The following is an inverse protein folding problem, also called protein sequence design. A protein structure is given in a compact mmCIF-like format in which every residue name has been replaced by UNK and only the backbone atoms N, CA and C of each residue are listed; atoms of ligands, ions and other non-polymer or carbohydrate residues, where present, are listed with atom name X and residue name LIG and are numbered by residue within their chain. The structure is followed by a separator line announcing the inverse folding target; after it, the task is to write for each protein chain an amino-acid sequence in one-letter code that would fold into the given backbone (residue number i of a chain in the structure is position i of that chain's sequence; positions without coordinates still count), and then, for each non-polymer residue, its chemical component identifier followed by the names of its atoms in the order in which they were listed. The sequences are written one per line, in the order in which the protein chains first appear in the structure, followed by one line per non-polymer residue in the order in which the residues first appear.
data_IF_472510349947
#
_entry.id   IF_472510349947
#
_cell.length_a   1.000
_cell.length_b   1.000
_cell.length_c   1.000
_cell.angle_alpha   90.00
_cell.angle_beta   90.00
_cell.angle_gamma   90.00
#
_symmetry.space_group_name_H-M   'P 1'
#
loop_
_entity.id
_entity.type
_entity.pdbx_description
1 polymer ?
#
# COMPACT_ATOMS: atom_id res chain seq x y z
N UNK A 1 29.38 -12.46 -50.81
CA UNK A 1 28.38 -12.96 -50.34
C UNK A 1 28.91 -13.15 -48.60
N UNK A 2 28.06 -12.82 -47.86
CA UNK A 2 27.50 -13.20 -46.45
C UNK A 2 26.83 -12.02 -45.91
N UNK A 3 25.41 -12.51 -46.04
CA UNK A 3 24.67 -11.44 -45.13
C UNK A 3 24.04 -11.83 -43.77
N UNK A 4 24.13 -11.31 -42.68
CA UNK A 4 23.75 -10.72 -41.45
C UNK A 4 23.46 -9.65 -40.96
N UNK A 5 22.53 -8.60 -41.23
CA UNK A 5 21.12 -8.47 -40.71
C UNK A 5 21.40 -7.58 -39.25
N UNK A 6 20.96 -6.36 -39.49
CA UNK A 6 20.78 -5.62 -38.52
C UNK A 6 19.73 -6.50 -37.30
N UNK A 7 19.81 -6.31 -36.15
CA UNK A 7 19.02 -6.55 -35.11
C UNK A 7 19.25 -5.32 -33.66
N UNK A 8 19.46 -4.30 -34.23
CA UNK A 8 18.60 -3.37 -33.04
C UNK A 8 17.33 -3.33 -33.27
N UNK A 9 16.92 -4.67 -32.17
CA UNK A 9 15.61 -4.31 -31.30
C UNK A 9 15.49 -3.00 -30.56
N UNK A 10 15.22 -2.18 -32.00
CA UNK A 10 13.83 -0.97 -31.35
C UNK A 10 13.57 -1.11 -29.83
N UNK A 11 13.32 -0.39 -29.39
CA UNK A 11 12.45 0.45 -28.29
C UNK A 11 12.27 -0.27 -26.79
N UNK A 12 13.56 0.70 -26.03
CA UNK A 12 13.34 0.94 -24.90
C UNK A 12 12.09 2.17 -24.60
N UNK A 13 10.81 1.73 -24.58
CA UNK A 13 9.56 2.29 -24.44
C UNK A 13 8.55 1.14 -24.01
N UNK A 14 7.70 1.04 -22.82
CA UNK A 14 6.80 1.79 -22.21
C UNK A 14 6.37 1.38 -21.66
N UNK A 15 5.85 1.24 -20.24
CA UNK A 15 4.57 0.89 -19.72
C UNK A 15 4.29 -0.19 -18.91
N UNK A 16 4.35 -0.53 -17.73
CA UNK A 16 3.44 -0.70 -16.63
C UNK A 16 2.13 -1.60 -17.35
N UNK A 17 2.63 -3.08 -17.08
CA UNK A 17 1.37 -3.43 -17.20
C UNK A 17 0.35 -3.17 -16.03
N UNK A 18 0.08 -2.32 -15.12
CA UNK A 18 -0.95 -1.84 -14.55
C UNK A 18 -2.21 -2.65 -15.35
N UNK A 19 -2.28 -3.23 -14.60
CA UNK A 19 -4.06 -4.26 -14.38
C UNK A 19 -4.80 -2.79 -14.97
N UNK A 20 -5.31 -3.17 -16.15
CA UNK A 20 -6.61 -1.87 -16.43
C UNK A 20 -7.19 -2.96 -16.21
N UNK A 21 -7.90 -2.57 -14.88
CA UNK A 21 -9.04 -2.62 -14.33
C UNK A 21 -9.88 -2.14 -14.70
N UNK A 22 -10.54 -2.50 -16.00
CA UNK A 22 -11.61 -2.07 -16.35
C UNK A 22 -12.81 -0.99 -15.44
N UNK A 23 -12.34 0.13 -15.37
CA UNK A 23 -12.99 1.35 -14.35
C UNK A 23 -14.46 1.32 -15.13
N UNK A 24 -15.24 0.31 -14.42
CA UNK A 24 -16.51 0.88 -14.64
C UNK A 24 -17.15 1.97 -14.32
N UNK A 25 -17.62 2.65 -15.27
CA UNK A 25 -17.99 4.17 -14.35
C UNK A 25 -18.94 4.35 -13.75
N UNK A 26 -18.78 4.00 -12.75
CA UNK A 26 -19.66 4.03 -11.32
C UNK A 26 -20.33 5.24 -11.07
N UNK A 27 -21.00 5.52 -12.28
CA UNK A 27 -22.20 7.01 -11.94
C UNK A 27 -22.41 7.05 -10.20
N UNK A 28 -21.59 7.79 -10.03
CA UNK A 28 -21.69 8.30 -8.63
C UNK A 28 -23.57 8.59 -8.44
N UNK A 29 -23.67 7.23 -7.75
CA UNK A 29 -25.12 7.35 -6.67
C UNK A 29 -24.32 8.81 -6.00
N UNK A 30 -24.96 9.92 -5.79
CA UNK A 30 -24.79 11.03 -4.97
C UNK A 30 -25.13 10.31 -3.42
N UNK A 31 -24.25 9.24 -2.86
CA UNK A 31 -24.00 9.47 -1.83
C UNK A 31 -24.33 10.38 -0.38
N UNK A 32 -25.91 10.66 -0.65
CA UNK A 32 -26.30 11.32 0.83
C UNK A 32 -25.55 11.33 1.88
N UNK A 33 -24.09 11.22 1.91
CA UNK A 33 -23.46 11.17 3.39
C UNK A 33 -23.79 12.13 4.38
N UNK A 34 -24.56 11.43 5.26
CA UNK A 34 -25.33 12.09 6.53
C UNK A 34 -24.40 12.96 6.93
N UNK A 35 -24.92 13.86 7.45
CA UNK A 35 -23.69 14.95 8.36
C UNK A 35 -23.01 14.24 9.20
N UNK A 36 -23.35 13.44 10.19
CA UNK A 36 -23.17 12.43 11.06
C UNK A 36 -21.65 11.57 10.64
N UNK A 37 -22.23 10.68 9.50
CA UNK A 37 -21.14 9.99 8.63
C UNK A 37 -19.74 10.81 8.16
N UNK A 38 -19.72 11.82 7.98
CA UNK A 38 -19.04 13.10 7.11
C UNK A 38 -17.96 12.83 8.56
N UNK A 39 -18.34 13.61 9.48
CA UNK A 39 -17.73 13.71 11.00
C UNK A 39 -17.05 12.47 11.26
N UNK A 40 -17.44 11.53 11.19
CA UNK A 40 -16.62 10.13 11.79
C UNK A 40 -15.85 9.94 10.45
N UNK A 41 -15.29 10.06 9.33
CA UNK A 41 -14.79 9.88 8.22
C UNK A 41 -13.58 10.90 8.44
N UNK A 42 -14.05 11.81 8.74
CA UNK A 42 -13.05 13.60 8.39
C UNK A 42 -11.56 12.88 9.35
N UNK A 43 -11.70 12.32 10.73
CA UNK A 43 -10.73 12.12 11.06
C UNK A 43 -9.98 11.16 11.28
N UNK A 44 -10.73 10.18 10.25
CA UNK A 44 -9.91 9.06 9.80
C UNK A 44 -9.22 9.34 8.64
N UNK A 45 -9.95 10.08 7.63
CA UNK A 45 -8.75 10.80 6.34
C UNK A 45 -8.10 11.60 7.53
N UNK A 46 -7.98 12.56 7.52
CA UNK A 46 -7.21 13.21 8.29
C UNK A 46 -5.85 12.40 8.98
N UNK A 47 -6.12 11.55 9.61
CA UNK A 47 -4.88 10.44 10.53
C UNK A 47 -4.33 9.61 9.71
N UNK A 48 -4.79 9.21 8.78
CA UNK A 48 -4.48 8.15 7.28
C UNK A 48 -3.38 9.71 6.55
N UNK A 49 -3.92 10.44 6.49
CA UNK A 49 -3.14 11.37 5.56
C UNK A 49 -1.89 11.94 6.02
N UNK A 50 -2.31 12.30 7.43
CA UNK A 50 -1.44 12.88 8.99
C UNK A 50 0.26 11.47 8.62
N UNK A 51 -0.31 10.74 9.07
CA UNK A 51 0.78 9.06 8.96
C UNK A 51 1.42 8.89 7.52
N UNK A 52 0.44 9.21 6.57
CA UNK A 52 1.34 8.77 5.90
C UNK A 52 2.47 9.74 4.85
N UNK A 53 2.62 10.84 5.78
CA UNK A 53 3.54 12.19 5.20
C UNK A 53 4.32 12.39 6.31
N UNK A 54 4.12 11.15 7.08
CA UNK A 54 5.89 11.25 8.00
C UNK A 54 6.91 10.58 7.15
N UNK A 55 7.83 10.77 7.27
CA UNK A 55 9.00 10.15 6.18
C UNK A 55 10.18 9.92 6.69
N UNK A 56 10.39 10.45 8.36
CA UNK A 56 11.34 10.10 9.08
C UNK A 56 10.83 9.31 10.31
N UNK A 57 10.56 7.92 10.92
CA UNK A 57 10.44 6.98 11.90
C UNK A 57 11.16 7.49 13.25
N UNK A 58 10.97 7.93 14.68
CA UNK A 58 11.96 7.36 15.58
C UNK A 58 12.01 6.68 15.64
N UNK A 59 11.69 4.78 15.64
CA UNK A 59 11.74 3.74 15.46
C UNK A 59 10.68 2.58 14.40
N UNK A 60 11.29 2.02 14.14
CA UNK A 60 10.45 0.48 13.52
C UNK A 60 11.52 -0.71 14.16
N UNK A 61 10.21 -1.50 14.27
CA UNK A 61 10.59 -2.58 14.91
C UNK A 61 9.88 -3.68 13.85
N UNK A 62 10.97 -4.74 13.63
CA UNK A 62 10.41 -5.84 12.89
C UNK A 62 10.49 -7.14 13.49
N UNK A 63 9.14 -7.74 13.21
CA UNK A 63 9.27 -8.65 14.06
C UNK A 63 8.74 -9.94 12.76
N UNK A 64 9.59 -10.98 12.57
CA UNK A 64 9.24 -11.77 11.61
C UNK A 64 8.35 -13.01 11.82
N UNK A 65 7.57 -13.58 10.61
CA UNK A 65 6.37 -14.15 11.14
C UNK A 65 6.60 -15.88 10.46
N UNK A 66 6.36 -16.59 11.40
CA UNK A 66 6.71 -18.05 11.22
C UNK A 66 5.49 -18.64 10.48
N UNK A 67 4.36 -18.02 9.96
CA UNK A 67 3.51 -18.51 9.58
C UNK A 67 3.05 -19.25 8.22
N UNK A 68 4.00 -19.31 7.84
CA UNK A 68 4.52 -20.02 6.36
C UNK A 68 5.32 -20.13 5.99
N UNK A 69 5.67 -21.16 5.03
CA UNK A 69 7.45 -22.09 4.94
C UNK A 69 7.98 -20.36 3.74
N UNK A 70 7.19 -19.53 3.55
CA UNK A 70 7.66 -17.99 2.73
C UNK A 70 7.69 -17.06 3.99
N UNK A 71 7.23 -17.43 5.24
CA UNK A 71 7.37 -16.32 5.97
C UNK A 71 6.81 -14.77 5.96
N UNK A 72 7.36 -14.08 6.68
CA UNK A 72 6.82 -13.04 6.57
C UNK A 72 6.91 -11.48 7.38
N UNK A 73 6.85 -10.70 7.88
CA UNK A 73 7.55 -9.77 8.36
C UNK A 73 5.93 -8.54 8.72
N UNK A 74 5.83 -8.02 10.19
CA UNK A 74 5.25 -7.53 10.58
C UNK A 74 6.28 -5.95 10.69
N UNK A 75 6.22 -4.81 10.68
CA UNK A 75 6.61 -3.53 10.66
C UNK A 75 5.70 -2.79 11.63
N UNK A 76 6.36 -2.50 12.90
CA UNK A 76 5.48 -1.41 13.78
C UNK A 76 6.38 -0.29 14.03
N UNK A 77 5.31 1.27 13.24
CA UNK A 77 6.32 2.13 13.32
C UNK A 77 6.20 3.32 14.02
N UNK A 78 6.96 3.72 14.52
CA UNK A 78 7.10 4.54 16.25
C UNK A 78 7.44 6.09 15.22
N UNK A 79 6.51 7.12 16.10
CA UNK A 79 7.05 8.52 16.17
C UNK A 79 6.67 8.91 17.79
N UNK A 80 8.01 9.07 18.02
CA UNK A 80 8.16 10.53 19.58
C UNK A 80 7.91 9.20 20.63
N UNK A 81 8.42 7.99 20.48
CA UNK A 81 7.41 6.81 21.09
C UNK A 81 6.19 6.02 20.74
N UNK A 82 5.27 6.69 20.31
CA UNK A 82 4.23 6.79 20.01
C UNK A 82 3.88 5.10 18.65
N UNK A 83 3.28 4.12 18.85
CA UNK A 83 3.07 3.14 17.92
C UNK A 83 1.88 4.03 17.06
N UNK A 84 2.54 4.56 15.51
CA UNK A 84 1.37 5.06 14.96
C UNK A 84 1.38 4.18 13.17
N UNK A 85 1.65 3.07 12.92
CA UNK A 85 1.22 2.35 11.72
C UNK A 85 1.87 0.85 11.90
N UNK A 86 1.32 -0.11 11.62
CA UNK A 86 1.58 -1.41 11.65
C UNK A 86 0.92 -1.93 9.81
N UNK A 87 2.64 -2.55 9.14
CA UNK A 87 2.41 -2.95 8.02
C UNK A 87 2.71 -4.30 8.05
N UNK A 88 1.62 -5.24 7.96
CA UNK A 88 1.21 -6.91 7.69
C UNK A 88 2.34 -7.09 6.61
N UNK A 89 3.23 -7.80 6.39
CA UNK A 89 3.59 -8.66 5.02
C UNK A 89 3.60 -10.25 5.09
N UNK A 90 2.66 -10.89 4.37
CA UNK A 90 2.82 -12.49 4.56
C UNK A 90 2.69 -12.64 3.28
N UNK A 91 4.18 -13.87 3.07
CA UNK A 91 4.37 -14.55 1.46
C UNK A 91 4.11 -15.73 1.85
N UNK A 92 3.32 -16.03 0.46
CA UNK A 92 2.88 -17.67 -0.08
C UNK A 92 3.30 -17.65 -1.33
N UNK A 93 3.06 -19.10 -1.89
CA UNK A 93 4.02 -19.31 -3.12
C UNK A 93 3.13 -18.37 -4.28
N UNK A 94 2.38 -18.21 -4.71
CA UNK A 94 1.47 -17.49 -5.62
C UNK A 94 1.42 -16.06 -4.97
N UNK A 95 1.67 -15.82 -4.36
CA UNK A 95 2.12 -13.81 -4.00
C UNK A 95 1.91 -13.86 -2.78
N UNK A 96 1.40 -12.46 -2.42
CA UNK A 96 1.58 -11.74 -0.65
C UNK A 96 0.39 -11.15 -0.65
N UNK A 97 0.21 -11.02 0.63
CA UNK A 97 -0.83 -10.48 1.53
C UNK A 97 -0.09 -9.11 2.22
N UNK A 98 -0.57 -7.85 1.87
CA UNK A 98 -0.24 -6.92 2.62
C UNK A 98 -2.25 -6.18 3.59
N UNK A 99 -1.61 -5.75 4.71
CA UNK A 99 -1.76 -4.69 5.67
C UNK A 99 -1.27 -3.82 5.82
N UNK A 100 -2.19 -2.49 6.17
CA UNK A 100 -1.98 -1.74 6.70
C UNK A 100 -2.94 -1.22 8.17
N UNK A 101 -2.22 -0.77 9.35
CA UNK A 101 -3.25 -0.18 10.02
C UNK A 101 -2.75 0.85 10.48
N UNK A 102 -4.06 2.13 10.59
CA UNK A 102 -3.61 3.48 10.90
C UNK A 102 -3.59 3.68 12.50
N UNK A 103 -3.19 3.85 13.19
CA UNK A 103 -3.92 3.86 14.95
C UNK A 103 -4.34 5.33 15.15
N UNK A 104 -5.66 5.12 15.59
CA UNK A 104 -6.24 6.40 16.62
C UNK A 104 -6.48 6.56 16.90
N UNK A 105 -5.99 7.50 18.68
CA UNK A 105 -6.49 7.08 19.70
C UNK A 105 -5.58 5.99 20.43
N UNK A 106 -4.57 5.78 19.95
CA UNK A 106 -3.89 4.70 20.65
C UNK A 106 -4.64 3.45 20.44
N UNK A 107 -5.51 3.05 19.39
CA UNK A 107 -6.46 1.99 19.07
C UNK A 107 -6.22 1.68 17.57
#
# INVERSE_FOLDING_TARGET
MKKTLLLISFIIFSSFNVFAQKQKDYKSSEVIISKDFENKLDPIKSNFNRINSIKIWSKIKEVETDDSTEGGFINYYFLNDKLEKIVVRKFGESGQYLAEYYLLNDK
#
